data_IF_010757416009
#
_entry.id   IF_010757416009
#
_cell.length_a   1.000
_cell.length_b   1.000
_cell.length_c   1.000
_cell.angle_alpha   90.00
_cell.angle_beta   90.00
_cell.angle_gamma   90.00
#
_symmetry.space_group_name_H-M   'P 1'
#
loop_
_entity.id
_entity.type
_entity.pdbx_description
1 polymer ?
#
# COMPACT_ATOMS: atom_id res chain seq x y z
N UNK A 1 -5.98 3.73 7.03
CA UNK A 1 -5.92 2.03 6.87
C UNK A 1 -4.31 1.64 5.98
N UNK A 2 -3.68 0.60 5.94
CA UNK A 2 -2.40 0.93 5.61
C UNK A 2 -2.92 -0.37 4.44
N UNK A 3 -1.64 -0.77 3.72
CA UNK A 3 -1.70 -2.02 2.68
C UNK A 3 -0.42 -2.77 2.55
N UNK A 4 0.03 -3.50 3.30
CA UNK A 4 1.01 -4.13 2.90
C UNK A 4 0.85 -5.20 3.29
N UNK A 5 0.47 -6.75 2.58
CA UNK A 5 0.04 -7.62 2.15
C UNK A 5 1.08 -8.75 1.11
N UNK A 6 1.80 -9.92 1.22
CA UNK A 6 2.68 -10.11 0.31
C UNK A 6 2.00 -10.28 -0.98
N UNK A 7 0.65 -10.95 -1.14
CA UNK A 7 -0.24 -10.98 -1.98
C UNK A 7 -0.33 -9.47 -3.14
N UNK A 8 0.05 -8.37 -3.25
CA UNK A 8 -0.11 -7.36 -3.94
C UNK A 8 1.40 -6.91 -3.85
N UNK A 9 1.22 -7.10 -5.48
CA UNK A 9 2.05 -6.28 -6.56
C UNK A 9 2.38 -4.93 -6.79
N UNK A 10 3.03 -4.52 -6.96
CA UNK A 10 2.95 -2.90 -7.69
C UNK A 10 3.82 -3.18 -8.91
N UNK A 11 3.02 -3.05 -10.13
CA UNK A 11 3.94 -2.79 -11.27
C UNK A 11 4.46 -1.61 -11.73
N UNK A 12 5.41 -1.07 -11.53
CA UNK A 12 5.86 0.27 -12.65
C UNK A 12 6.55 0.04 -13.73
N UNK A 13 6.44 1.04 -14.80
CA UNK A 13 6.23 1.13 -15.91
C UNK A 13 7.12 2.38 -16.47
N UNK A 14 8.31 2.27 -17.37
CA UNK A 14 9.07 3.42 -17.52
C UNK A 14 10.24 3.53 -18.33
N UNK A 15 11.20 3.92 -18.96
CA UNK A 15 11.98 4.09 -19.71
C UNK A 15 13.20 4.28 -18.77
N UNK A 16 14.38 3.89 -19.29
CA UNK A 16 16.16 3.82 -18.96
C UNK A 16 16.28 4.87 -19.34
N UNK A 17 17.39 5.64 -19.05
CA UNK A 17 17.65 6.82 -19.32
C UNK A 17 18.53 6.57 -20.65
N UNK A 18 18.76 5.38 -21.62
CA UNK A 18 19.49 4.55 -22.91
C UNK A 18 18.32 4.52 -23.79
N UNK A 19 16.69 4.94 -23.07
CA UNK A 19 15.52 4.84 -23.94
C UNK A 19 14.95 3.20 -23.48
N UNK A 20 15.74 2.20 -22.90
CA UNK A 20 15.08 0.93 -22.98
C UNK A 20 13.88 1.12 -22.23
N UNK A 21 12.59 0.17 -22.77
CA UNK A 21 11.31 0.16 -22.27
C UNK A 21 11.87 -1.06 -20.54
N UNK A 22 11.77 -0.30 -19.87
CA UNK A 22 11.55 -1.20 -18.07
C UNK A 22 9.87 -1.30 -17.62
N UNK A 23 9.81 -2.44 -17.17
CA UNK A 23 8.87 -2.98 -16.13
C UNK A 23 9.58 -3.45 -15.12
N UNK A 24 9.03 -2.60 -13.55
CA UNK A 24 9.76 -3.41 -12.16
C UNK A 24 8.51 -3.65 -11.22
N UNK A 25 8.40 -5.25 -11.02
CA UNK A 25 7.48 -5.23 -10.09
C UNK A 25 7.83 -5.23 -8.06
N UNK A 26 7.05 -4.43 -7.67
CA UNK A 26 7.19 -3.93 -6.46
C UNK A 26 6.71 -4.68 -5.68
N UNK A 27 7.58 -6.25 -4.77
CA UNK A 27 6.54 -6.67 -4.06
C UNK A 27 6.42 -6.22 -2.15
N UNK A 28 5.35 -6.35 -1.54
CA UNK A 28 5.36 -6.06 -0.10
C UNK A 28 6.48 -7.10 0.60
N UNK A 29 7.22 -6.44 1.27
CA UNK A 29 8.17 -7.16 2.28
C UNK A 29 7.23 -7.87 3.47
N UNK A 30 5.56 -7.77 3.58
CA UNK A 30 5.35 -8.24 4.66
C UNK A 30 5.17 -9.99 4.70
N UNK A 31 5.79 -10.49 5.01
CA UNK A 31 5.78 -12.38 4.05
C UNK A 31 4.37 -12.39 5.39
N UNK A 32 2.95 -12.56 4.81
CA UNK A 32 2.37 -13.78 5.44
C UNK A 32 2.10 -15.07 4.91
N UNK A 33 1.67 -15.80 5.20
CA UNK A 33 1.80 -17.45 4.60
C UNK A 33 0.61 -17.10 4.08
N UNK A 34 0.20 -18.24 3.11
CA UNK A 34 -0.34 -18.88 2.00
C UNK A 34 -1.80 -18.74 2.27
N UNK A 35 -2.30 -18.88 3.84
CA UNK A 35 -3.75 -19.20 3.91
C UNK A 35 -4.22 -17.84 4.34
N UNK A 36 -5.43 -16.97 3.51
CA UNK A 36 -5.42 -16.40 3.76
C UNK A 36 -7.15 -16.48 4.16
N UNK A 37 -7.76 -16.60 5.38
CA UNK A 37 -8.48 -16.64 5.76
C UNK A 37 -9.47 -15.23 6.38
N UNK A 38 -7.72 -14.08 6.41
CA UNK A 38 -8.06 -13.07 7.27
C UNK A 38 -8.13 -11.41 6.51
N UNK A 39 -9.87 -11.15 6.39
CA UNK A 39 -9.78 -9.29 5.69
C UNK A 39 -8.54 -8.63 6.46
N UNK A 40 -8.37 -8.88 7.85
CA UNK A 40 -7.93 -7.55 8.73
C UNK A 40 -6.25 -8.53 9.10
N UNK A 41 -5.00 -8.37 8.38
CA UNK A 41 -3.73 -8.93 8.33
C UNK A 41 -3.28 -8.13 9.46
N UNK A 42 -3.56 -7.46 10.46
CA UNK A 42 -2.72 -6.43 11.30
C UNK A 42 -3.30 -5.01 11.97
N UNK A 43 -3.00 -4.63 13.19
CA UNK A 43 -3.75 -3.77 13.47
C UNK A 43 -2.65 -3.01 14.59
N UNK A 44 -2.29 -1.38 14.97
CA UNK A 44 -1.55 -1.22 15.19
C UNK A 44 -1.85 0.53 16.11
N UNK A 45 -1.45 1.02 17.38
CA UNK A 45 -2.24 1.92 18.16
C UNK A 45 -1.23 3.11 17.60
N UNK A 46 -1.53 4.34 17.03
CA UNK A 46 -0.85 5.31 16.42
C UNK A 46 -1.39 6.46 17.39
N UNK A 47 -0.35 7.23 17.50
CA UNK A 47 -1.03 8.80 17.77
C UNK A 47 -0.69 9.75 16.92
N UNK A 48 -1.59 10.62 16.63
CA UNK A 48 -1.91 11.38 16.14
C UNK A 48 -2.90 12.79 15.71
N UNK A 49 -3.09 13.64 15.06
CA UNK A 49 -4.15 14.68 15.77
C UNK A 49 -4.92 14.76 13.72
N UNK A 50 -6.38 14.88 13.97
CA UNK A 50 -7.14 15.05 13.03
C UNK A 50 -7.08 16.12 12.46
N UNK A 51 -6.87 16.46 10.90
CA UNK A 51 -6.51 17.74 10.32
C UNK A 51 -8.12 18.47 10.46
N UNK A 52 -9.34 17.77 10.30
CA UNK A 52 -10.68 18.08 10.27
C UNK A 52 -10.72 18.70 11.61
N UNK A 53 -11.56 20.40 11.76
CA UNK A 53 -11.47 20.09 13.48
C UNK A 53 -10.49 20.82 13.83
N UNK A 54 -10.55 22.11 14.24
CA UNK A 54 -9.77 22.68 15.02
C UNK A 54 -9.94 22.11 16.77
N UNK A 55 -8.80 21.67 17.67
CA UNK A 55 -8.64 21.53 18.87
C UNK A 55 -8.01 21.87 19.56
N UNK A 56 -7.99 22.60 20.98
CA UNK A 56 -7.51 23.63 21.79
C UNK A 56 -6.34 22.66 22.15
N UNK A 57 -4.71 22.65 22.41
CA UNK A 57 -4.20 22.11 22.81
C UNK A 57 -3.39 21.39 21.89
N UNK A 58 -2.76 19.91 21.90
CA UNK A 58 -2.06 19.24 21.12
C UNK A 58 -2.76 18.54 20.11
N UNK A 59 -3.99 18.72 20.31
CA UNK A 59 -5.12 17.58 19.65
C UNK A 59 -4.57 16.10 19.45
N UNK A 60 -3.67 15.81 20.23
CA UNK A 60 -3.47 14.42 19.80
C UNK A 60 -4.33 13.37 20.53
N UNK A 61 -4.71 11.98 20.06
CA UNK A 61 -5.31 11.27 20.09
C UNK A 61 -4.77 9.66 19.64
N UNK A 62 -5.51 8.58 20.02
CA UNK A 62 -5.04 7.29 19.84
C UNK A 62 -5.73 7.31 18.71
N UNK A 63 -5.53 6.39 17.66
CA UNK A 63 -6.09 6.32 16.11
C UNK A 63 -5.68 4.49 16.00
N UNK A 64 -6.45 3.63 15.52
CA UNK A 64 -6.70 2.40 14.77
C UNK A 64 -5.72 1.99 13.65
N UNK A 65 -4.73 1.67 13.20
CA UNK A 65 -3.94 1.87 12.40
C UNK A 65 -4.48 0.15 11.56
N UNK A 66 -5.29 0.19 10.99
CA UNK A 66 -5.80 -1.44 10.36
C UNK A 66 -4.66 -1.45 9.18
N UNK A 67 -4.39 -2.68 9.17
CA UNK A 67 -3.78 -3.33 7.87
C UNK A 67 -5.19 -4.39 7.29
N UNK A 68 -5.01 -4.76 6.13
CA UNK A 68 -5.85 -5.53 5.05
C UNK A 68 -4.72 -5.87 4.10
N UNK A 69 -5.89 -7.43 3.63
CA UNK A 69 -5.04 -8.18 2.83
C UNK A 69 -5.36 -7.72 1.04
N UNK A 70 -6.04 -6.88 1.06
CA UNK A 70 -5.79 -6.52 -0.66
C UNK A 70 -6.66 -5.13 -0.65
N UNK A 71 -6.33 -3.86 -1.60
CA UNK A 71 -6.48 -2.47 -1.91
C UNK A 71 -8.02 -2.45 -1.96
N UNK A 72 -8.77 -3.60 -2.94
CA UNK A 72 -9.81 -3.30 -3.46
C UNK A 72 -10.89 -3.65 -2.53
N UNK A 73 -10.81 -4.08 -1.20
CA UNK A 73 -11.80 -4.25 -0.39
C UNK A 73 -11.65 -2.88 0.68
N UNK A 74 -10.82 -2.10 0.69
CA UNK A 74 -10.73 -0.89 1.68
C UNK A 74 -12.04 0.17 1.64
N UNK A 75 -12.39 0.71 0.57
CA UNK A 75 -13.62 1.72 0.36
C UNK A 75 -15.00 0.52 0.75
N UNK A 76 -15.32 -0.47 0.56
CA UNK A 76 -16.02 -1.47 1.45
C UNK A 76 -16.02 -1.51 2.72
N UNK A 77 -15.05 -1.88 3.09
CA UNK A 77 -14.68 -2.16 4.59
C UNK A 77 -14.51 -0.87 5.30
N UNK A 78 -14.02 0.43 5.20
CA UNK A 78 -14.27 1.51 5.62
C UNK A 78 -15.70 1.92 5.86
N UNK A 79 -16.52 2.01 4.40
CA UNK A 79 -18.15 2.08 4.96
C UNK A 79 -18.68 0.91 5.80
N UNK A 80 -18.48 -0.32 5.95
CA UNK A 80 -19.05 -1.57 7.07
C UNK A 80 -18.77 -0.65 8.35
N UNK A 81 -17.50 -0.41 8.34
CA UNK A 81 -17.29 0.27 9.81
C UNK A 81 -17.99 1.77 10.06
N UNK A 82 -17.99 2.64 9.21
CA UNK A 82 -18.33 3.75 9.20
C UNK A 82 -20.45 3.43 9.80
N UNK A 83 -21.03 2.54 9.17
CA UNK A 83 -21.71 2.04 9.32
C UNK A 83 -22.36 1.36 10.58
N UNK A 84 -21.16 0.91 11.02
CA UNK A 84 -21.19 -0.14 12.37
C UNK A 84 -21.89 -1.60 11.85
N UNK A 85 -21.49 -2.76 12.74
CA UNK A 85 -21.70 -4.11 12.19
C UNK A 85 -22.59 -4.59 13.51
N UNK A 86 -24.12 -5.18 12.65
CA UNK A 86 -24.69 -5.36 13.59
C UNK A 86 -24.19 -6.78 14.10
N UNK A 87 -24.08 -6.57 15.31
CA UNK A 87 -23.76 -8.01 16.19
C UNK A 87 -24.78 -8.19 17.18
N UNK A 88 -25.43 -9.39 16.73
CA UNK A 88 -26.62 -10.70 17.47
C UNK A 88 -27.91 -9.17 18.10
N UNK A 89 -27.75 -8.45 17.05
CA UNK A 89 -29.00 -7.59 17.00
C UNK A 89 -28.79 -6.21 17.86
N UNK A 90 -27.93 -6.02 17.83
CA UNK A 90 -27.05 -4.70 18.32
C UNK A 90 -26.36 -3.85 17.69
N UNK A 91 -26.72 -3.02 17.10
CA UNK A 91 -25.61 -2.17 15.95
C UNK A 91 -25.25 -1.38 16.99
N UNK A 92 -23.50 -1.81 17.25
CA UNK A 92 -22.49 -0.40 17.64
C UNK A 92 -22.75 0.74 16.87
N UNK A 93 -22.52 1.96 17.52
CA UNK A 93 -22.10 2.95 16.48
C UNK A 93 -21.15 3.03 15.63
N UNK A 94 -21.62 3.50 14.65
CA UNK A 94 -19.77 3.42 13.39
C UNK A 94 -18.61 4.09 13.61
N UNK A 95 -17.83 3.06 13.18
CA UNK A 95 -16.65 3.95 13.91
C UNK A 95 -16.26 5.14 12.80
N UNK A 96 -15.39 6.07 13.01
CA UNK A 96 -15.09 6.87 11.69
C UNK A 96 -13.87 6.99 11.76
N UNK A 97 -13.87 6.36 9.70
CA UNK A 97 -12.84 6.11 9.40
C UNK A 97 -12.06 7.47 8.63
N UNK A 98 -10.42 7.41 9.31
CA UNK A 98 -9.49 8.05 8.79
C UNK A 98 -8.92 7.29 7.10
N UNK A 99 -8.75 8.50 6.39
CA UNK A 99 -8.12 7.87 5.35
C UNK A 99 -8.09 6.19 4.39
N UNK A 100 -9.51 5.78 4.77
CA UNK A 100 -10.29 5.10 4.17
C UNK A 100 -10.41 5.09 2.47
N UNK A 101 -10.65 6.09 2.27
CA UNK A 101 -11.10 6.72 0.40
C UNK A 101 -10.12 7.29 -0.61
N UNK A 102 -8.76 7.06 -0.01
CA UNK A 102 -7.64 7.48 -0.75
C UNK A 102 -6.85 6.14 -1.62
N UNK A 103 -6.83 5.92 -2.65
CA UNK A 103 -6.56 5.55 -3.86
C UNK A 103 -5.07 4.59 -3.31
N UNK A 104 -5.02 3.65 -3.93
CA UNK A 104 -3.94 2.52 -3.38
C UNK A 104 -2.78 3.03 -3.83
N UNK A 105 -2.60 3.28 -5.00
CA UNK A 105 -1.89 3.49 -6.08
C UNK A 105 -0.97 5.21 -5.68
N UNK A 106 -2.35 6.13 -4.81
CA UNK A 106 -1.66 7.40 -4.27
C UNK A 106 -0.80 7.23 -3.11
N UNK A 107 -1.79 6.55 -1.86
CA UNK A 107 -1.01 5.87 -0.83
C UNK A 107 0.73 5.27 -1.09
N UNK A 108 0.92 4.36 -2.09
CA UNK A 108 1.78 3.36 -2.59
C UNK A 108 2.54 5.04 -2.58
N UNK A 109 2.57 5.94 -3.62
CA UNK A 109 3.36 6.88 -4.02
C UNK A 109 4.09 7.39 -2.70
N UNK A 110 2.72 8.06 -1.56
CA UNK A 110 3.02 8.69 -0.72
C UNK A 110 4.31 7.76 0.44
N UNK A 111 3.67 6.64 0.26
CA UNK A 111 4.47 5.79 1.66
C UNK A 111 6.17 5.46 0.57
N UNK A 112 6.47 5.62 -0.39
CA UNK A 112 7.35 5.43 -1.00
C UNK A 112 8.16 6.29 -1.39
N UNK A 113 7.60 7.81 -1.34
CA UNK A 113 8.22 8.68 -1.90
C UNK A 113 8.51 8.74 -3.38
N UNK A 114 7.39 8.00 -3.95
CA UNK A 114 7.31 8.07 -5.65
C UNK A 114 6.16 9.30 -5.65
N UNK A 115 6.80 9.78 -7.00
CA UNK A 115 6.21 10.90 -7.62
C UNK A 115 5.92 10.49 -9.12
N UNK A 116 4.84 11.00 -9.50
CA UNK A 116 4.74 11.02 -11.14
C UNK A 116 5.77 11.05 -11.98
N UNK A 117 5.86 10.27 -13.10
CA UNK A 117 6.90 10.50 -14.30
C UNK A 117 8.47 10.76 -13.67
N UNK A 118 8.57 10.64 -12.49
CA UNK A 118 9.89 10.30 -11.29
C UNK A 118 11.20 9.43 -11.24
N UNK A 119 12.21 10.01 -11.18
CA UNK A 119 13.09 8.67 -11.22
C UNK A 119 13.24 7.41 -10.12
N UNK A 120 13.20 6.84 -10.60
CA UNK A 120 13.18 5.37 -9.78
C UNK A 120 14.67 4.90 -10.06
N UNK A 121 15.81 4.58 -9.00
CA UNK A 121 16.86 3.79 -8.72
C UNK A 121 16.96 2.49 -8.05
N UNK A 122 17.56 1.47 -8.67
CA UNK A 122 17.53 -0.04 -8.09
C UNK A 122 18.65 -0.58 -7.88
N UNK A 123 19.07 -0.28 -6.76
CA UNK A 123 20.66 -0.64 -6.05
C UNK A 123 21.25 -1.94 -6.51
N UNK A 124 22.26 -2.38 -7.06
CA UNK A 124 22.69 -3.66 -7.18
C UNK A 124 22.75 -4.42 -6.48
N UNK A 125 22.22 -5.88 -6.77
CA UNK A 125 22.04 -7.08 -5.99
C UNK A 125 20.88 -6.90 -5.13
N UNK A 126 19.78 -5.72 -5.62
CA UNK A 126 18.29 -5.75 -4.57
C UNK A 126 18.00 -6.40 -5.73
N UNK A 127 17.50 -6.54 -6.65
CA UNK A 127 16.15 -6.97 -8.05
C UNK A 127 16.96 -8.40 -8.75
N UNK A 128 15.95 -8.97 -8.92
CA UNK A 128 16.16 -10.03 -9.78
C UNK A 128 15.30 -9.23 -11.26
N UNK A 129 16.32 -10.00 -12.26
CA UNK A 129 15.91 -9.79 -13.68
C UNK A 129 15.23 -11.30 -14.34
N UNK A 130 14.18 -10.66 -14.87
CA UNK A 130 13.34 -12.15 -15.21
C UNK A 130 14.29 -12.11 -16.74
N UNK A 131 13.94 -13.55 -16.81
CA UNK A 131 14.30 -14.10 -18.49
C UNK A 131 13.05 -14.04 -19.48
N UNK A 132 13.39 -14.70 -20.73
CA UNK A 132 12.14 -14.63 -21.45
C UNK A 132 10.96 -15.20 -20.62
N UNK A 133 11.44 -16.65 -20.52
CA UNK A 133 10.13 -17.89 -20.26
C UNK A 133 9.70 -17.07 -18.81
N UNK A 134 10.18 -16.33 -18.03
CA UNK A 134 9.33 -15.83 -16.82
C UNK A 134 8.39 -14.33 -17.17
N UNK A 135 8.64 -13.48 -17.65
CA UNK A 135 8.13 -12.91 -18.55
C UNK A 135 6.93 -12.44 -18.21
N UNK A 136 6.18 -11.49 -17.95
CA UNK A 136 4.44 -11.20 -18.45
C UNK A 136 4.35 -9.99 -19.06
N UNK A 137 5.33 -8.92 -19.75
CA UNK A 137 5.31 -8.19 -19.95
C UNK A 137 5.97 -7.80 -21.85
N UNK A 138 5.79 -7.06 -22.58
CA UNK A 138 6.74 -6.72 -23.62
C UNK A 138 7.66 -5.48 -23.08
N UNK A 139 8.19 -5.30 -21.85
CA UNK A 139 9.23 -4.48 -21.88
C UNK A 139 10.48 -4.99 -22.05
N UNK A 140 11.66 -4.57 -22.82
CA UNK A 140 12.96 -4.82 -23.39
C UNK A 140 13.73 -5.27 -21.73
N UNK A 141 13.56 -4.89 -21.05
CA UNK A 141 13.91 -5.32 -19.53
C UNK A 141 12.62 -5.47 -17.95
N UNK A 142 12.84 -6.49 -17.78
CA UNK A 142 11.67 -6.75 -17.14
C UNK A 142 12.48 -7.06 -15.50
N UNK A 143 12.22 -6.66 -14.40
CA UNK A 143 12.89 -6.68 -12.95
C UNK A 143 11.94 -7.08 -11.97
N UNK A 144 11.98 -7.47 -10.99
CA UNK A 144 11.33 -8.03 -9.56
C UNK A 144 12.13 -7.12 -8.45
N UNK A 145 11.58 -6.33 -7.53
CA UNK A 145 12.20 -6.27 -6.39
C UNK A 145 11.79 -5.80 -5.24
N UNK A 146 11.84 -5.36 -3.96
CA UNK A 146 10.84 -5.33 -2.91
C UNK A 146 10.33 -3.94 -2.78
N UNK A 147 9.36 -3.78 -2.28
CA UNK A 147 8.71 -1.96 -1.62
C UNK A 147 10.00 -1.27 -1.40
N UNK A 148 10.69 -1.92 -0.64
CA UNK A 148 11.76 -1.01 0.84
C UNK A 148 12.60 -1.42 -0.39
N UNK A 149 13.38 -1.60 -1.64
CA UNK A 149 14.52 -1.72 -2.43
C UNK A 149 14.44 -1.02 -3.37
N UNK A 150 13.15 -0.01 -3.52
CA UNK A 150 12.67 1.17 -4.69
C UNK A 150 13.27 2.26 -3.33
N UNK A 151 14.65 3.13 -4.73
CA UNK A 151 14.81 5.05 -4.14
C UNK A 151 14.77 5.72 -4.67
N UNK A 152 13.34 6.44 -4.60
CA UNK A 152 13.38 7.87 -5.34
C UNK A 152 14.87 8.90 -5.42
N UNK A 153 15.31 9.14 -6.48
CA UNK A 153 16.34 10.02 -6.64
C UNK A 153 15.43 10.80 -7.42
N UNK A 154 15.61 12.63 -6.33
CA UNK A 154 15.23 13.69 -5.83
C UNK A 154 14.43 13.90 -7.65
#
# INVERSE_FOLDING_TARGET
MRIYNSGVTVRLFGSTYDGFSACGFARSTYGLTADIEHVVTGLEIVSGTSLYGYKEGDGTQNFFKIYVVSPRIITGFGKALSRGVSLCGVQPEGLKCHEANIDFEVRFMVDTNLVGCGWVELPPKKYRVYNDYARTTLCQIEVGSFIATIFYLY
#
